data_IF_891985360738
#
_entry.id   IF_891985360738
#
_cell.length_a   1.000
_cell.length_b   1.000
_cell.length_c   1.000
_cell.angle_alpha   90.00
_cell.angle_beta   90.00
_cell.angle_gamma   90.00
#
_symmetry.space_group_name_H-M   'P 1'
#
loop_
_entity.id
_entity.type
_entity.pdbx_description
1 polymer ?
#
# COMPACT_ATOMS: atom_id res chain seq x y z
N UNK A 1 19.13 15.18 -13.75
CA UNK A 1 18.04 13.78 -13.62
C UNK A 1 18.15 13.29 -11.84
N UNK A 2 19.37 12.96 -11.40
CA UNK A 2 19.83 12.84 -9.83
C UNK A 2 18.60 13.54 -8.99
N UNK A 3 18.95 14.95 -8.68
CA UNK A 3 17.57 15.56 -8.34
C UNK A 3 16.50 15.41 -8.14
N UNK A 4 15.99 15.64 -9.47
CA UNK A 4 14.67 15.03 -9.91
C UNK A 4 14.31 13.97 -9.35
N UNK A 5 15.25 12.10 -9.54
CA UNK A 5 14.85 10.91 -9.13
C UNK A 5 14.76 11.34 -7.25
N UNK A 6 15.68 11.72 -7.08
CA UNK A 6 15.30 12.32 -5.44
C UNK A 6 14.00 12.50 -4.95
N UNK A 7 13.60 13.82 -5.60
CA UNK A 7 12.30 14.66 -5.37
C UNK A 7 10.96 13.61 -5.51
N UNK A 8 11.29 12.59 -6.41
CA UNK A 8 9.79 12.42 -6.82
C UNK A 8 9.94 10.87 -5.84
N UNK A 9 11.38 10.44 -5.21
CA UNK A 9 11.21 9.40 -3.91
C UNK A 9 10.91 9.85 -2.87
N UNK A 10 11.44 10.93 -2.54
CA UNK A 10 11.04 11.36 -1.35
C UNK A 10 9.46 11.92 -1.16
N UNK A 11 8.52 12.51 -2.11
CA UNK A 11 7.18 12.60 -2.30
C UNK A 11 6.57 11.29 -2.71
N UNK A 12 6.85 10.47 -3.27
CA UNK A 12 6.84 8.74 -3.24
C UNK A 12 6.28 8.64 -2.04
N UNK A 13 7.55 8.24 -1.20
CA UNK A 13 7.44 7.79 -0.04
C UNK A 13 6.81 8.03 1.02
N UNK A 14 6.53 9.98 1.03
CA UNK A 14 5.63 10.52 2.12
C UNK A 14 4.18 10.46 1.76
N UNK A 15 3.89 10.08 0.27
CA UNK A 15 2.47 9.52 -0.36
C UNK A 15 2.27 8.24 0.44
N UNK A 16 2.87 7.37 0.16
CA UNK A 16 3.10 5.81 0.93
C UNK A 16 2.51 5.76 2.31
N UNK A 17 3.52 6.42 3.22
CA UNK A 17 3.32 6.97 4.43
C UNK A 17 1.68 7.37 4.70
N UNK A 18 1.11 8.56 3.76
CA UNK A 18 -0.02 8.84 4.09
C UNK A 18 -1.22 7.61 3.99
N UNK A 19 -1.07 7.26 2.79
CA UNK A 19 -1.87 6.11 2.08
C UNK A 19 -2.07 5.47 3.06
N UNK A 20 -0.76 4.19 3.65
CA UNK A 20 -0.52 3.69 4.68
C UNK A 20 -1.11 3.88 5.89
N UNK A 21 -1.86 4.96 6.61
CA UNK A 21 -2.14 5.33 7.50
C UNK A 21 -3.59 5.69 7.57
N UNK A 22 -3.67 5.64 6.25
CA UNK A 22 -5.33 5.48 5.50
C UNK A 22 -5.82 4.27 5.68
N UNK A 23 -4.88 3.56 5.00
CA UNK A 23 -5.06 2.11 4.96
C UNK A 23 -5.69 1.42 6.71
N UNK A 24 -4.15 2.04 7.22
CA UNK A 24 -4.77 1.29 9.12
C UNK A 24 -6.16 1.82 9.61
N UNK A 25 -6.20 2.63 9.66
CA UNK A 25 -7.89 3.25 10.20
C UNK A 25 -8.64 2.73 9.22
N UNK A 26 -9.06 2.61 8.05
CA UNK A 26 -9.79 1.66 7.38
C UNK A 26 -9.94 0.34 7.83
N UNK A 27 -8.40 -0.64 8.17
CA UNK A 27 -8.49 -1.64 8.62
C UNK A 27 -9.42 -1.56 10.09
N UNK A 28 -9.37 -1.21 10.73
CA UNK A 28 -9.47 -0.71 12.09
C UNK A 28 -10.95 -0.54 12.11
N UNK A 29 -11.69 0.11 11.66
CA UNK A 29 -13.30 0.17 11.14
C UNK A 29 -13.55 -0.70 10.61
N UNK A 30 -13.07 -1.63 9.66
CA UNK A 30 -13.45 -2.74 9.32
C UNK A 30 -13.31 -3.95 10.07
N UNK A 31 -12.06 -3.97 11.11
CA UNK A 31 -12.63 -5.12 12.10
C UNK A 31 -13.59 -5.14 13.19
N UNK A 32 -14.22 -3.41 13.37
CA UNK A 32 -15.19 -2.89 14.34
C UNK A 32 -16.24 -3.05 14.03
N UNK A 33 -16.51 -2.87 12.31
CA UNK A 33 -18.00 -3.49 12.01
C UNK A 33 -17.94 -4.97 11.68
N UNK A 34 -17.01 -5.47 12.08
CA UNK A 34 -16.88 -7.34 12.01
C UNK A 34 -17.26 -8.03 13.65
N UNK A 35 -17.45 -6.86 14.32
CA UNK A 35 -17.30 -7.78 16.02
C UNK A 35 -18.86 -7.50 16.44
N UNK A 36 -19.24 -8.42 17.40
CA UNK A 36 -20.51 -9.47 17.34
C UNK A 36 -21.44 -8.04 17.80
N UNK A 37 -21.00 -6.73 18.56
CA UNK A 37 -21.74 -5.57 18.96
C UNK A 37 -22.55 -5.07 17.87
N UNK A 38 -21.39 -4.85 16.55
CA UNK A 38 -22.34 -4.67 15.42
C UNK A 38 -23.12 -5.20 14.45
N UNK A 39 -22.80 -6.62 14.37
CA UNK A 39 -23.32 -8.00 13.51
C UNK A 39 -25.01 -7.70 14.48
N UNK A 40 -24.96 -7.32 15.75
CA UNK A 40 -26.39 -7.82 16.53
C UNK A 40 -26.92 -6.36 16.32
N UNK A 41 -26.17 -5.33 16.08
CA UNK A 41 -27.45 -4.21 15.57
C UNK A 41 -27.72 -4.17 14.31
N UNK A 42 -27.24 -5.16 13.64
CA UNK A 42 -27.75 -5.43 11.83
C UNK A 42 -28.44 -6.37 11.96
N UNK A 43 -28.72 -7.39 12.66
CA UNK A 43 -29.39 -8.32 13.16
C UNK A 43 -31.00 -7.75 13.65
N UNK A 44 -30.95 -7.22 14.23
CA UNK A 44 -31.51 -6.38 15.21
C UNK A 44 -32.39 -5.79 14.22
N UNK A 45 -31.86 -4.71 13.02
CA UNK A 45 -31.84 -4.43 12.34
C UNK A 45 -32.83 -4.72 10.96
N UNK A 46 -32.76 -6.13 10.89
CA UNK A 46 -32.78 -6.55 9.61
C UNK A 46 -34.61 -7.46 10.22
N UNK A 47 -34.40 -7.76 11.65
CA UNK A 47 -35.79 -8.43 11.76
C UNK A 47 -36.61 -7.55 12.19
N UNK A 48 -36.64 -6.24 12.35
CA UNK A 48 -37.41 -5.16 12.43
C UNK A 48 -37.86 -4.21 11.14
N UNK A 49 -37.24 -4.37 10.03
CA UNK A 49 -37.11 -4.37 8.92
C UNK A 49 -36.28 -2.67 8.63
N UNK A 50 -35.72 -2.24 9.56
CA UNK A 50 -35.09 -0.58 9.54
C UNK A 50 -33.81 -1.02 8.70
N UNK A 51 -33.19 -2.28 8.24
CA UNK A 51 -32.45 -2.40 7.48
C UNK A 51 -32.70 -3.20 6.48
N UNK A 52 -32.61 -3.12 5.36
CA UNK A 52 -32.56 -3.88 3.71
C UNK A 52 -31.84 -4.48 3.37
N UNK A 53 -32.09 -5.80 2.68
CA UNK A 53 -30.47 -6.24 1.92
C UNK A 53 -31.36 -7.68 1.16
N UNK A 54 -30.78 -7.01 -0.20
CA UNK A 54 -31.39 -7.92 -1.70
C UNK A 54 -30.40 -9.45 -1.12
N UNK A 55 -29.88 -9.50 -0.27
CA UNK A 55 -29.31 -11.15 0.19
C UNK A 55 -30.14 -11.96 0.15
N UNK A 56 -30.71 -13.00 -0.38
CA UNK A 56 -31.42 -14.06 -0.36
C UNK A 56 -31.24 -15.32 0.98
N UNK A 57 -31.86 -15.29 1.61
CA UNK A 57 -31.73 -16.32 2.92
C UNK A 57 -32.21 -15.88 4.39
N UNK A 58 -32.06 -15.89 5.40
CA UNK A 58 -32.65 -15.63 6.85
C UNK A 58 -31.73 -14.57 6.82
N UNK A 59 -31.82 -13.35 7.72
CA UNK A 59 -31.73 -12.85 8.78
C UNK A 59 -30.20 -12.79 9.64
N UNK A 60 -30.36 -13.88 9.94
CA UNK A 60 -29.07 -14.78 10.59
C UNK A 60 -27.88 -14.98 9.59
N UNK A 61 -28.01 -15.25 8.19
CA UNK A 61 -27.41 -15.62 7.13
C UNK A 61 -26.78 -14.27 6.31
N UNK A 62 -28.06 -13.72 6.23
CA UNK A 62 -27.27 -11.86 6.48
C UNK A 62 -25.91 -11.58 6.57
N UNK A 63 -26.00 -11.84 8.23
CA UNK A 63 -25.34 -11.01 9.21
C UNK A 63 -24.04 -11.64 8.93
N UNK A 64 -24.10 -13.07 9.34
CA UNK A 64 -22.57 -13.59 8.13
C UNK A 64 -22.05 -13.48 7.83
N UNK A 65 -22.53 -13.22 6.61
CA UNK A 65 -22.06 -13.27 4.74
C UNK A 65 -22.12 -11.61 5.33
N UNK A 66 -22.46 -10.68 6.25
CA UNK A 66 -21.83 -8.91 5.76
C UNK A 66 -20.14 -9.26 6.27
N UNK A 67 -20.40 -9.93 7.78
CA UNK A 67 -19.14 -10.68 9.02
C UNK A 67 -17.88 -10.54 8.39
N UNK A 68 -18.43 -11.77 7.23
CA UNK A 68 -17.17 -12.63 6.22
C UNK A 68 -16.56 -11.64 5.56
N UNK A 69 -17.91 -10.52 4.49
CA UNK A 69 -17.14 -9.45 3.72
C UNK A 69 -16.49 -8.33 4.66
N UNK A 70 -17.08 -7.73 5.89
CA UNK A 70 -15.90 -7.05 6.68
C UNK A 70 -14.82 -7.68 6.90
N UNK A 71 -14.44 -8.95 7.88
CA UNK A 71 -13.22 -9.54 8.06
C UNK A 71 -12.59 -9.62 6.20
N UNK A 72 -12.58 -9.79 5.37
CA UNK A 72 -12.52 -10.17 3.93
C UNK A 72 -11.34 -8.58 3.65
N UNK A 73 -12.27 -7.69 3.76
CA UNK A 73 -12.01 -6.29 3.63
C UNK A 73 -10.61 -5.66 5.13
N UNK A 74 -10.96 -5.98 5.87
CA UNK A 74 -10.04 -5.75 6.46
C UNK A 74 -8.37 -6.56 6.94
N UNK A 75 -9.08 -7.63 6.20
CA UNK A 75 -7.71 -8.32 5.70
C UNK A 75 -6.82 -7.78 4.61
N UNK A 76 -7.75 -7.28 3.37
CA UNK A 76 -7.17 -6.50 2.18
C UNK A 76 -6.80 -5.75 2.73
N UNK A 77 -6.89 -4.80 2.98
CA UNK A 77 -6.08 -3.54 3.49
C UNK A 77 -5.09 -3.57 4.30
N UNK A 78 -5.59 -4.61 5.51
CA UNK A 78 -4.35 -4.74 6.45
C UNK A 78 -3.10 -4.87 5.27
N UNK A 79 -3.06 -6.09 4.56
CA UNK A 79 -1.88 -6.33 3.76
C UNK A 79 -1.40 -5.12 2.65
N UNK A 80 -2.28 -4.17 2.41
CA UNK A 80 -2.10 -3.32 1.29
C UNK A 80 -1.20 -2.20 2.29
N UNK A 81 -1.61 -2.24 3.94
CA UNK A 81 -1.13 -1.33 4.63
C UNK A 81 0.30 -1.58 4.97
N UNK A 82 0.74 -3.05 4.74
CA UNK A 82 1.95 -3.63 5.10
C UNK A 82 2.67 -3.10 3.99
N UNK A 83 2.18 -3.60 2.91
CA UNK A 83 2.98 -3.24 1.48
C UNK A 83 3.39 -1.37 1.26
N UNK A 84 2.70 -0.80 1.50
CA UNK A 84 2.98 0.78 1.90
C UNK A 84 3.79 1.08 2.36
N UNK A 85 3.96 0.35 4.21
CA UNK A 85 4.58 0.98 4.45
C UNK A 85 6.25 -0.08 4.29
N UNK A 86 6.38 -0.51 3.57
CA UNK A 86 7.84 -1.78 2.90
C UNK A 86 8.14 -0.39 1.52
N UNK A 87 7.20 -0.10 1.22
CA UNK A 87 7.33 0.69 0.10
C UNK A 87 7.99 2.22 0.30
N UNK A 88 7.09 2.62 1.60
CA UNK A 88 8.01 4.04 2.05
C UNK A 88 8.90 3.64 2.50
N UNK A 89 9.55 3.05 3.17
CA UNK A 89 10.92 2.32 3.45
C UNK A 89 12.07 2.44 2.71
N UNK A 90 11.47 1.36 1.89
CA UNK A 90 12.52 0.95 0.45
C UNK A 90 12.87 2.57 -0.08
N UNK A 91 11.61 2.98 -0.81
CA UNK A 91 11.98 4.23 -0.83
C UNK A 91 12.62 5.91 -0.71
N UNK A 92 12.24 5.43 0.23
CA UNK A 92 13.23 6.72 1.39
C UNK A 92 14.36 6.43 1.29
N UNK A 93 14.62 5.15 1.52
CA UNK A 93 16.00 4.11 1.52
C UNK A 93 16.73 4.99 0.40
N UNK A 94 16.21 4.52 -0.87
CA UNK A 94 16.70 4.90 -2.15
C UNK A 94 17.26 6.21 -2.39
N UNK A 95 16.24 6.83 -2.01
CA UNK A 95 16.57 8.54 -1.81
C UNK A 95 17.67 8.95 -1.02
N UNK A 96 18.13 8.46 -0.36
CA UNK A 96 19.24 8.35 1.01
C UNK A 96 20.26 8.05 0.28
N UNK A 97 20.73 6.96 -0.50
CA UNK A 97 21.66 6.23 -0.58
C UNK A 97 22.49 6.03 -2.07
N UNK A 98 20.98 6.28 -3.01
CA UNK A 98 21.46 6.60 -4.22
C UNK A 98 22.10 5.34 -4.71
N UNK A 99 21.97 3.96 -4.36
CA UNK A 99 22.63 3.06 -4.86
C UNK A 99 21.69 2.27 -5.75
N UNK A 100 22.04 1.69 -6.97
CA UNK A 100 21.49 0.88 -7.91
C UNK A 100 20.47 -0.47 -7.46
N UNK A 101 21.42 -1.05 -6.09
CA UNK A 101 20.15 -1.81 -5.60
C UNK A 101 19.04 -1.53 -5.00
N UNK A 102 19.25 0.03 -4.62
CA UNK A 102 18.23 0.43 -3.81
C UNK A 102 16.94 0.88 -4.43
N UNK A 103 17.72 1.41 -5.99
CA UNK A 103 16.36 1.80 -6.62
C UNK A 103 15.93 1.03 -7.53
N UNK A 104 16.33 -0.44 -7.63
CA UNK A 104 15.66 -1.67 -7.90
C UNK A 104 14.69 -2.44 -6.83
N UNK A 105 15.45 -2.25 -5.64
CA UNK A 105 14.24 -2.62 -4.98
C UNK A 105 12.89 -1.44 -4.59
N UNK A 106 13.22 -0.13 -4.89
CA UNK A 106 12.31 0.70 -4.74
C UNK A 106 11.39 0.50 -6.16
N UNK A 107 12.09 -0.13 -6.69
CA UNK A 107 11.10 -0.28 -8.21
C UNK A 107 9.98 -1.36 -8.08
N UNK A 108 10.30 -2.68 -7.20
CA UNK A 108 9.78 -3.87 -6.73
C UNK A 108 8.86 -3.11 -5.80
N UNK A 109 9.17 -2.41 -5.10
CA UNK A 109 8.29 -2.58 -3.89
C UNK A 109 7.04 -1.41 -4.22
N UNK A 110 7.84 -0.36 -5.54
CA UNK A 110 6.61 0.67 -5.86
C UNK A 110 5.49 0.27 -7.09
N UNK A 111 6.08 -1.18 -7.90
CA UNK A 111 5.08 -1.99 -8.40
C UNK A 111 4.20 -2.76 -7.49
N UNK A 112 4.39 -3.04 -6.65
CA UNK A 112 3.73 -4.30 -6.12
C UNK A 112 2.77 -3.04 -5.53
N UNK A 113 3.17 -2.18 -4.55
CA UNK A 113 2.19 -1.07 -4.06
C UNK A 113 1.32 -0.50 -4.68
N UNK A 114 1.35 -0.69 -6.14
CA UNK A 114 0.50 0.47 -7.33
C UNK A 114 1.06 2.46 -7.18
N UNK A 115 1.99 2.12 -6.85
CA UNK A 115 2.45 3.49 -6.24
C UNK A 115 3.05 4.14 -7.59
N UNK A 116 2.61 5.56 -8.33
CA UNK A 116 3.10 5.35 -9.84
C UNK A 116 4.84 6.06 -9.11
N UNK A 117 4.42 7.13 -8.57
CA UNK A 117 5.68 8.30 -7.88
C UNK A 117 7.00 7.64 -8.19
N UNK A 118 6.70 7.03 -7.33
CA UNK A 118 7.92 6.27 -6.74
C UNK A 118 8.88 5.24 -7.45
N UNK A 119 7.98 4.69 -8.10
CA UNK A 119 8.73 3.98 -9.57
C UNK A 119 9.53 4.40 -10.77
N UNK A 120 8.35 5.76 -11.03
CA UNK A 120 8.99 6.64 -11.93
C UNK A 120 10.17 7.54 -11.16
N UNK A 121 10.19 7.84 -10.16
CA UNK A 121 11.62 8.11 -9.16
C UNK A 121 12.83 7.07 -9.42
N UNK A 122 12.48 5.62 -8.33
CA UNK A 122 13.33 4.83 -9.07
C UNK A 122 14.16 4.62 -10.50
N UNK A 123 13.15 4.42 -11.30
CA UNK A 123 13.83 4.65 -12.99
C UNK A 123 14.68 5.58 -13.20
N UNK A 124 14.19 7.01 -12.74
CA UNK A 124 15.13 8.12 -13.01
C UNK A 124 16.12 7.98 -12.40
N UNK A 125 16.26 7.42 -11.26
CA UNK A 125 17.77 7.48 -10.70
C UNK A 125 18.18 6.04 -10.82
N UNK A 126 17.60 5.04 -11.35
CA UNK A 126 18.83 3.75 -12.49
C UNK A 126 19.32 4.41 -13.59
N UNK A 127 18.55 4.86 -14.19
CA UNK A 127 19.11 5.83 -15.49
C UNK A 127 20.40 6.64 -14.98
N UNK A 128 19.85 7.58 -14.13
CA UNK A 128 21.20 8.40 -13.74
C UNK A 128 22.56 7.54 -13.35
N UNK A 129 22.40 6.22 -12.37
CA UNK A 129 23.39 5.92 -11.94
C UNK A 129 24.13 5.07 -13.11
N UNK A 130 23.61 4.27 -14.31
CA UNK A 130 24.03 3.61 -15.11
C UNK A 130 24.64 4.91 -15.90
N UNK A 131 24.73 5.76 -16.25
CA UNK A 131 25.06 6.97 -17.01
C UNK A 131 26.67 7.25 -16.32
N UNK A 132 26.36 7.20 -15.35
CA UNK A 132 27.65 8.08 -14.05
C UNK A 132 28.95 6.51 -13.87
N UNK A 133 28.01 5.43 -14.20
CA UNK A 133 29.51 3.68 -14.44
C UNK A 133 30.33 3.90 -15.46
N UNK A 134 29.28 4.16 -16.34
CA UNK A 134 30.12 4.77 -17.99
C UNK A 134 30.75 5.58 -17.99
N UNK A 135 30.73 6.22 -17.21
CA UNK A 135 31.88 7.71 -17.30
C UNK A 135 33.05 7.40 -16.66
N UNK A 136 33.22 6.33 -15.56
CA UNK A 136 34.50 5.88 -14.83
C UNK A 136 35.01 5.43 -16.02
N UNK A 137 36.55 5.86 -16.14
CA UNK A 137 37.58 4.92 -16.69
C UNK A 137 37.97 3.39 -16.27
N UNK A 138 38.22 2.76 -17.32
CA UNK A 138 38.14 1.33 -16.86
C UNK A 138 39.47 1.51 -16.58
N UNK A 139 39.69 0.92 -15.40
CA UNK A 139 41.06 1.07 -14.39
C UNK A 139 41.90 -0.79 -15.08
N UNK A 140 41.14 -1.08 -16.09
CA UNK A 140 42.00 -2.25 -16.59
C UNK A 140 42.57 -2.02 -17.47
N UNK A 141 42.85 -0.31 -18.16
CA UNK A 141 44.09 -0.08 -19.48
C UNK A 141 45.10 0.89 -19.04
N UNK A 142 45.41 0.30 -17.70
CA UNK A 142 46.75 1.38 -17.47
C UNK A 142 48.27 -0.33 -17.31
#
# INVERSE_FOLDING_TARGET
MKNLSRIFLKIGGILSIITGAIFAIVTIVFIILATPASTDFLLEGLKNGTVHTDMQGTPEQAVVAIQIMFLSMAICFGVAMVFEGLTAYFVLKAAKKETEGAYITAIVFGFLSGTQLPLVGAIFGLIASNKEQRKKPNPAIE
#
